data_IF_089498158692
#
_entry.id   IF_089498158692
#
_cell.length_a   1.000
_cell.length_b   1.000
_cell.length_c   1.000
_cell.angle_alpha   90.00
_cell.angle_beta   90.00
_cell.angle_gamma   90.00
#
_symmetry.space_group_name_H-M   'P 1'
#
loop_
_entity.id
_entity.type
_entity.pdbx_description
1 polymer ?
#
# COMPACT_ATOMS: atom_id res chain seq x y z
N UNK A 1 13.20 -9.52 -17.34
CA UNK A 1 12.50 -8.58 -17.45
C UNK A 1 12.48 -8.72 -19.31
N UNK A 2 11.45 -9.32 -20.20
CA UNK A 2 11.83 -9.32 -21.57
C UNK A 2 11.77 -7.81 -22.10
N UNK A 3 10.63 -7.00 -21.31
CA UNK A 3 10.43 -5.74 -21.65
C UNK A 3 10.64 -4.73 -20.71
N UNK A 4 10.88 -3.62 -21.03
CA UNK A 4 10.38 -2.22 -20.04
C UNK A 4 9.39 -2.29 -19.61
N UNK A 5 8.04 -2.56 -20.46
CA UNK A 5 6.53 -2.47 -19.93
C UNK A 5 6.49 -3.69 -18.79
N UNK A 6 7.23 -5.05 -18.91
CA UNK A 6 7.18 -6.03 -17.92
C UNK A 6 7.61 -5.95 -17.14
N UNK A 7 9.05 -5.19 -16.78
CA UNK A 7 9.36 -4.69 -15.49
C UNK A 7 8.43 -3.89 -14.64
N UNK A 8 7.68 -2.80 -15.39
CA UNK A 8 6.67 -2.02 -14.51
C UNK A 8 5.67 -2.71 -14.22
N UNK A 9 4.73 -3.43 -15.07
CA UNK A 9 3.55 -4.67 -14.30
C UNK A 9 4.15 -5.12 -13.44
N UNK A 10 5.13 -5.64 -13.20
CA UNK A 10 6.07 -6.53 -12.54
C UNK A 10 6.12 -5.62 -11.23
N UNK A 11 7.00 -4.02 -11.15
CA UNK A 11 6.30 -3.43 -10.36
C UNK A 11 5.12 -3.13 -9.57
N UNK A 12 4.41 -2.90 -10.35
CA UNK A 12 2.82 -2.62 -10.39
C UNK A 12 2.43 -3.64 -9.37
N UNK A 13 2.11 -4.87 -9.71
CA UNK A 13 2.42 -6.02 -9.05
C UNK A 13 2.56 -6.50 -8.04
N UNK A 14 3.81 -5.98 -7.54
CA UNK A 14 4.20 -5.87 -6.20
C UNK A 14 3.77 -4.87 -5.35
N UNK A 15 3.25 -3.68 -5.74
CA UNK A 15 2.96 -2.74 -4.85
C UNK A 15 1.11 -3.05 -4.95
N UNK A 16 0.58 -3.32 -5.66
CA UNK A 16 -0.66 -4.13 -5.44
C UNK A 16 -0.50 -5.35 -4.47
N UNK A 17 0.93 -6.42 -4.57
CA UNK A 17 0.24 -7.21 -3.40
C UNK A 17 0.67 -6.76 -2.06
N UNK A 18 1.63 -5.72 -1.93
CA UNK A 18 1.74 -5.55 -0.65
C UNK A 18 0.90 -4.98 0.39
N UNK A 19 0.14 -4.28 -0.35
CA UNK A 19 -1.42 -3.60 -0.42
C UNK A 19 -2.24 -4.60 0.26
N UNK A 20 -2.22 -5.95 -0.43
CA UNK A 20 -3.56 -6.93 0.29
C UNK A 20 -2.69 -7.32 0.85
N UNK A 21 -1.35 -7.85 1.26
CA UNK A 21 -0.46 -8.53 2.03
C UNK A 21 -1.10 -7.88 2.99
N UNK A 22 -0.67 -6.67 3.43
CA UNK A 22 -0.93 -5.66 4.89
C UNK A 22 -2.80 -5.59 5.16
N UNK A 23 -3.42 -5.45 4.09
CA UNK A 23 -4.96 -4.92 4.44
C UNK A 23 -5.72 -6.37 5.02
N UNK A 24 -5.52 -7.50 3.85
CA UNK A 24 -6.18 -8.75 3.64
C UNK A 24 -5.24 -9.98 4.23
N UNK A 25 -4.25 -9.86 4.50
CA UNK A 25 -3.57 -11.04 5.56
C UNK A 25 -3.17 -10.25 6.52
N UNK A 26 -2.16 -9.72 7.29
CA UNK A 26 -1.68 -9.32 8.41
C UNK A 26 -2.71 -8.61 9.21
N UNK A 27 -3.51 -7.54 8.86
CA UNK A 27 -4.31 -6.99 9.72
C UNK A 27 -6.00 -7.58 9.35
N UNK A 28 -6.55 -7.87 8.70
CA UNK A 28 -8.16 -8.86 8.72
C UNK A 28 -7.93 -10.18 9.04
N UNK A 29 -7.05 -10.93 9.20
CA UNK A 29 -7.08 -12.54 9.82
C UNK A 29 -6.94 -11.72 11.55
N UNK A 30 -6.28 -11.15 12.04
CA UNK A 30 -6.37 -11.22 13.92
C UNK A 30 -7.96 -10.34 14.08
N UNK A 31 -7.99 -9.41 13.45
CA UNK A 31 -8.91 -8.65 13.00
C UNK A 31 -10.36 -9.40 12.95
N UNK A 32 -10.91 -9.86 12.64
CA UNK A 32 -11.87 -10.55 12.09
C UNK A 32 -12.39 -12.12 13.12
N UNK A 33 -10.64 -12.41 13.22
CA UNK A 33 -11.10 -13.92 14.61
C UNK A 33 -10.93 -13.29 15.86
N UNK A 34 -10.79 -11.67 16.04
CA UNK A 34 -10.61 -10.91 17.27
C UNK A 34 -9.72 -12.14 18.14
N UNK A 35 -8.53 -12.34 17.49
CA UNK A 35 -7.33 -13.13 18.10
C UNK A 35 -5.96 -12.54 17.82
N UNK A 36 -5.44 -11.51 18.93
CA UNK A 36 -4.48 -10.61 18.99
C UNK A 36 -2.88 -11.59 18.88
N UNK A 37 -3.41 -13.32 19.05
CA UNK A 37 -1.93 -14.07 18.84
C UNK A 37 -1.88 -14.45 17.56
N UNK A 38 -2.74 -14.36 16.57
CA UNK A 38 -2.81 -13.84 15.15
C UNK A 38 -1.63 -12.49 14.59
N UNK A 39 -1.50 -11.52 15.14
CA UNK A 39 -0.45 -10.69 15.04
C UNK A 39 0.68 -11.68 14.32
N UNK A 40 1.60 -10.71 13.02
CA UNK A 40 2.64 -11.10 13.44
C UNK A 40 3.28 -9.51 13.90
N UNK A 41 4.44 -10.65 14.46
CA UNK A 41 5.51 -9.62 15.12
C UNK A 41 5.08 -9.41 16.53
N UNK A 42 4.43 -10.07 17.26
CA UNK A 42 3.09 -9.40 18.42
C UNK A 42 4.75 -8.76 19.89
N UNK A 43 5.53 -9.79 19.86
CA UNK A 43 6.37 -9.49 21.41
C UNK A 43 7.16 -7.99 20.73
N UNK A 44 7.17 -7.72 20.09
CA UNK A 44 7.97 -6.02 19.64
C UNK A 44 6.78 -4.73 19.36
N UNK A 45 5.84 -5.04 19.69
CA UNK A 45 4.08 -4.57 19.53
C UNK A 45 4.47 -2.93 18.45
N UNK A 46 5.06 -3.44 17.84
CA UNK A 46 5.51 -2.56 16.26
C UNK A 46 4.98 -3.00 15.20
N UNK A 47 3.47 -4.10 14.97
CA UNK A 47 2.80 -4.10 13.89
C UNK A 47 2.16 -3.17 12.72
N UNK A 48 2.20 -1.95 13.65
CA UNK A 48 1.54 -0.74 13.33
C UNK A 48 2.61 0.36 12.08
N UNK A 49 3.78 0.62 13.05
CA UNK A 49 5.28 0.74 12.19
C UNK A 49 5.42 -0.01 11.26
N UNK A 50 5.28 -1.71 11.17
CA UNK A 50 5.48 -2.45 10.38
C UNK A 50 4.73 -2.35 9.19
N UNK A 51 3.64 -1.94 9.28
CA UNK A 51 2.39 -1.80 8.03
C UNK A 51 2.30 -0.45 7.19
N UNK A 52 2.55 0.70 8.49
CA UNK A 52 3.29 1.79 7.48
C UNK A 52 4.66 2.10 7.28
N UNK A 53 5.39 1.18 7.06
CA UNK A 53 6.64 1.00 6.74
C UNK A 53 6.36 0.53 5.21
N UNK A 54 5.70 -0.56 4.99
CA UNK A 54 5.36 -1.70 3.84
C UNK A 54 4.54 -0.92 2.93
N UNK A 55 3.45 0.43 3.22
CA UNK A 55 2.51 1.52 2.45
C UNK A 55 3.42 2.46 1.97
N UNK A 56 4.81 2.81 3.16
CA UNK A 56 5.17 4.03 2.76
C UNK A 56 6.52 3.45 1.09
N UNK A 57 6.86 2.29 1.65
CA UNK A 57 7.57 1.39 0.33
C UNK A 57 6.64 1.39 -1.32
N UNK A 58 5.66 1.51 -0.95
CA UNK A 58 4.90 1.88 -2.67
C UNK A 58 5.43 3.05 -2.97
N UNK A 59 5.33 4.30 -2.45
CA UNK A 59 5.32 5.65 -3.00
C UNK A 59 6.66 5.59 -3.21
N UNK A 60 7.71 5.35 -2.72
CA UNK A 60 9.17 5.11 -3.12
C UNK A 60 9.53 4.53 -4.40
N UNK A 61 8.84 3.40 -4.05
CA UNK A 61 8.78 2.51 -5.71
C UNK A 61 8.13 3.34 -6.93
N UNK A 62 6.64 3.73 -6.69
CA UNK A 62 6.04 4.48 -7.70
C UNK A 62 6.57 5.68 -7.96
N UNK A 63 7.46 6.45 -7.31
CA UNK A 63 8.53 7.57 -7.33
C UNK A 63 9.56 7.55 -7.96
N UNK A 64 10.53 6.30 -8.19
CA UNK A 64 11.54 6.03 -8.34
C UNK A 64 12.52 7.00 -7.17
N UNK A 65 12.01 6.94 -6.00
CA UNK A 65 12.79 8.16 -5.05
C UNK A 65 13.68 7.14 -3.99
N UNK A 66 14.88 7.10 -4.10
CA UNK A 66 15.97 6.05 -3.41
C UNK A 66 17.34 6.67 -2.71
N UNK A 67 18.11 6.20 -2.69
CA UNK A 67 19.13 6.88 -2.34
C UNK A 67 19.84 7.81 -3.25
N UNK A 68 19.73 7.02 -4.55
CA UNK A 68 19.72 8.06 -6.10
C UNK A 68 18.27 8.31 -6.70
N UNK A 69 18.24 9.39 -6.88
CA UNK A 69 16.70 9.19 -7.11
C UNK A 69 16.65 9.51 -8.95
N UNK A 70 15.67 8.48 -9.37
CA UNK A 70 15.76 7.77 -10.73
C UNK A 70 14.42 8.47 -11.25
N UNK A 71 14.41 8.24 -12.90
CA UNK A 71 12.77 8.55 -13.27
C UNK A 71 12.00 7.07 -12.56
N UNK A 72 11.05 7.72 -12.05
CA UNK A 72 10.04 6.67 -11.82
C UNK A 72 8.95 6.62 -12.85
N UNK A 73 7.88 5.13 -12.08
CA UNK A 73 6.30 5.11 -12.91
C UNK A 73 5.78 6.71 -12.90
N UNK A 74 6.14 6.94 -11.69
CA UNK A 74 5.39 8.44 -11.33
C UNK A 74 5.48 9.18 -12.76
N UNK A 75 6.31 9.47 -13.00
CA UNK A 75 7.29 9.96 -14.86
C UNK A 75 5.82 9.86 -15.68
N UNK A 76 6.12 8.71 -16.30
CA UNK A 76 5.49 8.13 -17.34
C UNK A 76 3.62 8.48 -16.72
N UNK A 77 3.28 8.21 -15.45
CA UNK A 77 1.97 8.62 -15.45
C UNK A 77 1.34 10.00 -15.38
N UNK A 78 2.46 10.92 -14.72
CA UNK A 78 2.09 12.04 -14.54
C UNK A 78 2.43 13.04 -15.84
N UNK A 79 3.11 12.35 -16.77
CA UNK A 79 3.13 12.99 -18.28
C UNK A 79 1.87 12.89 -18.98
N UNK A 80 1.21 11.34 -18.70
CA UNK A 80 -0.04 10.69 -19.73
C UNK A 80 -1.27 11.05 -19.22
N UNK A 81 -0.96 11.08 -17.72
CA UNK A 81 -2.37 10.97 -16.80
C UNK A 81 -2.22 11.77 -15.49
N UNK A 82 -2.26 13.06 -15.31
CA UNK A 82 -1.75 13.78 -14.16
C UNK A 82 -3.15 12.93 -13.23
N UNK A 83 -4.29 13.11 -13.24
CA UNK A 83 -5.39 12.80 -12.51
C UNK A 83 -5.08 11.22 -12.10
N UNK A 84 -4.56 9.99 -12.77
CA UNK A 84 -4.40 9.13 -12.07
C UNK A 84 -2.95 9.51 -11.30
N UNK A 85 -1.77 9.63 -11.35
CA UNK A 85 -1.25 10.52 -10.67
C UNK A 85 -1.62 10.69 -8.91
N UNK A 86 -2.30 12.35 -9.26
CA UNK A 86 -2.56 12.89 -8.36
C UNK A 86 -3.60 11.51 -7.30
N UNK A 87 -4.45 10.63 -7.99
CA UNK A 87 -5.38 9.67 -7.26
C UNK A 87 -4.33 8.84 -6.35
N UNK A 88 -3.27 8.29 -6.60
CA UNK A 88 -2.18 6.97 -6.65
C UNK A 88 -1.85 8.05 -5.31
N UNK A 89 -1.05 9.01 -5.39
CA UNK A 89 -0.41 9.78 -4.04
C UNK A 89 -1.83 10.10 -2.75
N UNK A 90 -2.40 10.71 -3.26
CA UNK A 90 -3.74 10.82 -2.72
C UNK A 90 -4.02 9.62 -1.83
N UNK A 91 -4.42 9.07 -2.33
CA UNK A 91 -4.92 7.41 -1.54
C UNK A 91 -4.12 6.94 -0.61
N UNK A 92 -2.44 7.09 -1.27
CA UNK A 92 -1.22 6.51 -0.57
C UNK A 92 -1.39 7.30 0.53
N UNK A 93 -1.27 9.07 0.94
CA UNK A 93 -1.53 9.53 1.99
C UNK A 93 -2.74 9.17 2.55
N UNK A 94 -3.80 8.71 2.08
CA UNK A 94 -5.02 8.97 2.95
C UNK A 94 -4.94 7.55 3.63
N UNK A 95 -3.97 5.93 2.95
CA UNK A 95 -3.82 5.18 3.70
C UNK A 95 -2.47 5.33 4.87
N UNK A 96 -1.72 5.97 4.58
CA UNK A 96 -0.80 6.24 6.25
C UNK A 96 -1.81 7.21 7.29
N UNK A 97 -2.34 8.26 6.83
CA UNK A 97 -3.15 8.83 7.99
C UNK A 97 -3.85 8.50 8.43
N UNK A 98 -4.46 6.88 7.64
CA UNK A 98 -5.63 5.99 8.59
C UNK A 98 -4.88 4.90 9.21
N UNK A 99 -3.65 4.14 9.36
CA UNK A 99 -2.98 3.45 9.95
C UNK A 99 -2.47 5.04 11.69
N UNK A 100 -2.13 5.93 11.25
CA UNK A 100 -1.79 6.78 12.05
C UNK A 100 -2.39 6.85 13.04
N UNK A 101 -4.08 6.78 12.33
CA UNK A 101 -5.53 6.87 13.63
C UNK A 101 -5.58 5.65 14.91
N UNK A 102 -4.33 4.54 14.22
CA UNK A 102 -4.33 3.25 15.33
C UNK A 102 -3.17 3.84 16.41
N UNK A 103 -3.69 4.16 17.85
CA UNK A 103 -2.89 4.46 18.75
C UNK A 103 -2.55 3.52 19.46
N UNK A 104 -3.45 2.45 19.94
CA UNK A 104 -2.81 1.50 20.69
C UNK A 104 -1.91 0.71 20.07
N UNK A 105 -1.20 -0.83 20.39
CA UNK A 105 -0.60 -2.04 19.83
C UNK A 105 -1.88 -2.79 19.19
N UNK A 106 -1.23 -2.90 17.92
CA UNK A 106 -2.42 -3.50 17.17
C UNK A 106 -2.84 -4.82 17.56
N UNK A 107 -2.40 -5.43 18.63
CA UNK A 107 -3.49 -7.11 19.31
C UNK A 107 -4.14 -6.30 20.29
N UNK A 108 -3.96 -4.90 20.57
CA UNK A 108 -4.86 -4.14 21.58
C UNK A 108 -5.97 -3.44 21.27
N UNK A 109 -5.41 -2.58 19.71
CA UNK A 109 -6.10 -2.45 18.54
C UNK A 109 -7.31 -3.29 18.13
N UNK A 110 -7.59 -4.06 17.88
CA UNK A 110 -8.18 -5.09 17.39
C UNK A 110 -9.89 -5.19 18.38
N UNK A 111 -9.37 -5.05 19.29
CA UNK A 111 -10.69 -5.09 20.64
C UNK A 111 -11.39 -3.89 21.14
N UNK A 112 -10.05 -2.73 20.89
CA UNK A 112 -10.18 -0.94 21.50
C UNK A 112 -10.70 -0.09 20.24
N UNK A 113 -10.20 -0.31 19.40
CA UNK A 113 -10.12 0.40 17.86
C UNK A 113 -10.16 -0.31 16.71
N UNK A 114 -11.71 -0.98 16.66
CA UNK A 114 -12.50 -1.44 16.02
C UNK A 114 -12.78 -0.76 14.42
N UNK A 115 -12.89 0.64 14.48
CA UNK A 115 -13.05 1.61 13.72
C UNK A 115 -11.86 2.05 13.21
N UNK A 116 -11.03 2.62 13.26
CA UNK A 116 -9.72 2.81 13.00
C UNK A 116 -9.14 1.63 12.20
N UNK A 117 -9.52 0.83 12.59
CA UNK A 117 -8.69 -0.99 12.07
C UNK A 117 -9.24 -0.99 10.33
N UNK A 118 -10.46 -1.33 10.91
CA UNK A 118 -11.33 -1.14 9.34
C UNK A 118 -11.44 0.21 8.45
N UNK A 119 -11.33 1.56 8.74
CA UNK A 119 -11.40 2.12 8.07
C UNK A 119 -9.35 2.20 7.65
N UNK A 120 -8.68 1.99 7.74
CA UNK A 120 -7.38 1.79 7.38
C UNK A 120 -7.26 0.50 6.30
N UNK A 121 -7.67 -0.73 6.66
CA UNK A 121 -7.60 -1.34 5.77
C UNK A 121 -8.44 -0.99 4.29
N UNK A 122 -9.52 -0.34 4.73
CA UNK A 122 -10.54 0.06 3.52
C UNK A 122 -9.34 0.95 2.55
N UNK A 123 -8.40 2.02 3.59
CA UNK A 123 -8.11 3.19 2.46
C UNK A 123 -6.46 2.15 1.98
N UNK A 124 -6.32 1.42 2.34
CA UNK A 124 -5.16 0.27 1.47
C UNK A 124 -5.78 -0.33 0.49
N UNK A 125 -7.04 -0.88 0.52
CA UNK A 125 -7.69 -1.26 -0.20
C UNK A 125 -7.79 -0.34 -1.57
N UNK A 126 -8.37 1.00 -1.35
CA UNK A 126 -8.64 1.71 -2.56
C UNK A 126 -6.96 1.85 -3.01
N UNK A 127 -6.27 1.92 -2.82
CA UNK A 127 -4.95 1.98 -3.26
C UNK A 127 -4.94 0.80 -4.14
N UNK A 128 -4.83 -0.25 -3.39
CA UNK A 128 -4.79 -1.29 -4.60
C UNK A 128 -5.55 -1.32 -5.35
N UNK A 129 -6.71 -1.53 -5.60
CA UNK A 129 -7.64 -1.03 -6.10
C UNK A 129 -7.25 -0.31 -7.12
N UNK A 130 -6.68 0.96 -6.95
CA UNK A 130 -6.64 1.66 -7.90
C UNK A 130 -5.19 1.10 -8.82
N UNK A 131 -3.88 0.71 -8.10
CA UNK A 131 -3.44 -0.05 -8.56
C UNK A 131 -3.62 -1.12 -9.57
N UNK A 132 -4.27 -2.12 -9.31
CA UNK A 132 -4.64 -2.77 -10.09
C UNK A 132 -5.38 -2.55 -11.13
N UNK A 133 -6.65 -1.80 -11.15
CA UNK A 133 -7.87 -0.99 -12.24
C UNK A 133 -7.42 -0.03 -13.04
N UNK A 134 -6.09 0.72 -13.16
CA UNK A 134 -5.97 1.92 -13.69
C UNK A 134 -4.42 2.35 -13.86
N UNK A 135 -3.55 1.59 -12.78
CA UNK A 135 -1.98 2.15 -13.03
C UNK A 135 -1.62 0.84 -14.01
N UNK A 136 -2.09 -0.49 -13.47
CA UNK A 136 -1.91 -2.07 -14.64
C UNK A 136 -1.93 -1.69 -15.99
N UNK A 137 -3.65 -1.54 -16.24
CA UNK A 137 -3.71 -0.80 -17.47
C UNK A 137 -3.04 0.26 -18.45
N UNK A 138 -3.13 1.54 -17.71
CA UNK A 138 -2.09 2.44 -18.21
C UNK A 138 -0.67 1.96 -18.66
N UNK A 139 0.29 1.44 -17.33
CA UNK A 139 1.68 0.37 -17.60
C UNK A 139 1.35 -0.35 -19.41
N UNK A 140 0.41 -1.17 -19.22
CA UNK A 140 0.28 -1.89 -20.25
C UNK A 140 0.17 -1.37 -22.00
N UNK A 141 -0.82 0.19 -22.23
CA UNK A 141 -0.89 0.98 -22.92
C UNK A 141 0.37 1.68 -23.07
N UNK A 142 1.18 2.54 -22.42
CA UNK A 142 2.18 3.31 -22.45
C UNK A 142 3.31 3.09 -21.74
N UNK A 143 4.15 1.91 -21.35
CA UNK A 143 5.35 1.80 -20.70
C UNK A 143 5.68 1.18 -22.06
N UNK A 144 6.66 1.62 -22.81
CA UNK A 144 7.21 1.20 -24.27
C UNK A 144 8.84 1.56 -24.17
#
# INVERSE_FOLDING_TARGET
YPSIQSAFIEIADAMEGICDEVANGKMHEPFITQDASKEESPFAKNSITDFTNNIQGILKMYQGKFSADGKGIEDLVRHYNLSLDNAIKTQHAAAIAALQTITDPFGQAIFTQPIQIQNAMDKINDLAHTLRTKLKPFLQQYAR
#
